data_IF_528988031491
#
_entry.id   IF_528988031491
#
_cell.length_a   1.000
_cell.length_b   1.000
_cell.length_c   1.000
_cell.angle_alpha   90.00
_cell.angle_beta   90.00
_cell.angle_gamma   90.00
#
_symmetry.space_group_name_H-M   'P 1'
#
loop_
_entity.id
_entity.type
_entity.pdbx_description
1 polymer ?
#
# COMPACT_ATOMS: atom_id res chain seq x y z
N UNK A 1 3.35 -17.42 -14.84
CA UNK A 1 3.25 -16.47 -14.30
C UNK A 1 1.30 -15.69 -13.79
N UNK A 2 0.43 -16.09 -14.83
CA UNK A 2 -0.78 -16.11 -14.53
C UNK A 2 -1.14 -16.00 -12.93
N UNK A 3 -0.90 -17.53 -12.78
CA UNK A 3 -1.05 -18.23 -11.47
C UNK A 3 -0.52 -17.43 -9.82
N UNK A 4 0.50 -16.89 -10.19
CA UNK A 4 1.39 -16.23 -9.24
C UNK A 4 0.52 -14.99 -8.75
N UNK A 5 0.41 -14.21 -9.90
CA UNK A 5 -0.36 -12.96 -9.82
C UNK A 5 -1.63 -12.73 -9.68
N UNK A 6 -2.20 -13.77 -9.97
CA UNK A 6 -3.63 -13.95 -9.48
C UNK A 6 -4.18 -14.30 -7.78
N UNK A 7 -3.09 -14.96 -7.70
CA UNK A 7 -2.98 -15.68 -5.72
C UNK A 7 -3.14 -14.74 -5.41
N UNK A 8 -1.63 -13.67 -5.65
CA UNK A 8 -1.00 -12.52 -4.76
C UNK A 8 -1.87 -11.76 -4.80
N UNK A 9 -2.76 -11.01 -6.20
CA UNK A 9 -3.39 -10.24 -5.97
C UNK A 9 -4.96 -10.52 -5.00
N UNK A 10 -5.33 -11.75 -4.62
CA UNK A 10 -6.59 -12.23 -4.26
C UNK A 10 -6.62 -11.99 -2.57
N UNK A 11 -5.81 -13.01 -2.30
CA UNK A 11 -5.87 -13.34 -0.79
C UNK A 11 -5.23 -12.20 0.34
N UNK A 12 -4.40 -11.56 -0.36
CA UNK A 12 -4.15 -10.60 1.13
C UNK A 12 -4.43 -8.86 0.87
N UNK A 13 -4.86 -9.03 -0.70
CA UNK A 13 -5.40 -7.74 -0.88
C UNK A 13 -6.60 -6.64 0.26
N UNK A 14 -7.65 -7.48 0.08
CA UNK A 14 -8.32 -7.46 1.59
C UNK A 14 -7.93 -6.28 2.68
N UNK A 15 -6.93 -7.23 3.29
CA UNK A 15 -6.18 -7.24 4.54
C UNK A 15 -5.34 -6.09 4.40
N UNK A 16 -4.81 -5.83 3.69
CA UNK A 16 -3.60 -4.48 2.76
C UNK A 16 -4.12 -3.38 2.19
N UNK A 17 -6.02 -3.96 2.39
CA UNK A 17 -5.94 -2.36 2.15
C UNK A 17 -6.83 -1.48 3.28
N UNK A 18 -7.01 -2.42 4.30
CA UNK A 18 -7.47 -2.22 5.48
C UNK A 18 -6.70 -1.86 6.68
N UNK A 19 -5.50 -2.86 6.71
CA UNK A 19 -4.45 -2.43 7.62
C UNK A 19 -2.88 -2.61 6.89
N UNK A 20 -2.08 -2.05 7.65
CA UNK A 20 -0.74 -2.20 7.73
C UNK A 20 -0.07 -3.61 8.37
N UNK A 21 0.55 -4.54 7.39
CA UNK A 21 1.03 -5.40 7.69
C UNK A 21 2.35 -5.56 8.04
N UNK A 22 2.64 -6.61 9.60
CA UNK A 22 4.08 -6.66 9.95
C UNK A 22 4.80 -7.02 9.03
N UNK A 23 6.08 -6.29 9.30
CA UNK A 23 7.37 -6.47 8.23
C UNK A 23 7.25 -8.20 7.85
N UNK A 24 6.93 -8.96 9.03
CA UNK A 24 7.44 -10.19 9.39
C UNK A 24 6.70 -11.16 8.63
N UNK A 25 5.47 -10.66 8.33
CA UNK A 25 4.06 -10.85 7.81
C UNK A 25 4.75 -11.22 5.95
N UNK A 26 4.87 -9.84 5.93
CA UNK A 26 5.09 -9.50 4.61
C UNK A 26 6.36 -10.74 3.81
N UNK A 27 7.24 -10.35 5.06
CA UNK A 27 8.39 -11.69 4.21
C UNK A 27 8.09 -12.95 4.05
N UNK A 28 7.16 -13.27 5.14
CA UNK A 28 6.99 -14.81 4.74
C UNK A 28 6.10 -15.40 3.72
N UNK A 29 5.34 -14.39 3.05
CA UNK A 29 4.59 -14.17 2.29
C UNK A 29 5.25 -14.16 0.93
N UNK A 30 6.05 -13.33 1.18
CA UNK A 30 7.08 -13.24 0.27
C UNK A 30 8.08 -14.58 -0.33
N UNK A 31 8.69 -15.24 1.11
CA UNK A 31 9.17 -16.34 1.29
C UNK A 31 8.13 -17.46 0.65
N UNK A 32 6.53 -17.80 1.01
CA UNK A 32 5.79 -18.65 0.21
C UNK A 32 6.04 -18.40 -1.37
N UNK A 33 5.97 -16.77 -1.57
CA UNK A 33 5.73 -17.26 -3.09
C UNK A 33 7.26 -17.23 -3.58
N UNK A 34 8.21 -17.36 -3.51
CA UNK A 34 9.72 -17.27 -3.68
C UNK A 34 9.89 -18.95 -3.93
N UNK A 35 9.45 -19.16 -2.82
CA UNK A 35 9.11 -21.48 -2.87
C UNK A 35 7.90 -21.20 -3.92
N UNK A 36 6.84 -20.89 -4.39
CA UNK A 36 5.67 -21.80 -5.12
C UNK A 36 6.16 -21.18 -6.64
N UNK A 37 7.03 -20.56 -7.13
CA UNK A 37 7.95 -19.84 -8.00
C UNK A 37 9.32 -20.77 -8.34
N UNK A 38 9.90 -21.30 -7.45
CA UNK A 38 10.78 -22.26 -7.89
C UNK A 38 10.22 -23.33 -8.04
N UNK A 39 10.10 -23.94 -6.69
CA UNK A 39 9.49 -25.53 -6.03
C UNK A 39 8.39 -25.88 -7.35
N UNK A 40 8.83 -26.93 -7.65
CA UNK A 40 7.89 -27.92 -8.77
C UNK A 40 7.41 -28.73 -8.06
N UNK A 41 7.64 -29.74 -7.34
CA UNK A 41 7.43 -30.83 -6.31
C UNK A 41 7.19 -30.18 -4.71
N UNK A 42 6.13 -30.95 -4.37
CA UNK A 42 5.98 -31.02 -2.80
C UNK A 42 7.47 -31.38 -2.22
N UNK A 43 8.19 -30.88 -1.76
CA UNK A 43 9.30 -31.08 -0.92
C UNK A 43 10.80 -30.78 -0.59
N UNK A 44 10.87 -30.57 -2.47
CA UNK A 44 12.05 -30.39 -3.01
C UNK A 44 12.41 -29.06 -3.14
N UNK A 45 13.34 -28.54 -2.40
CA UNK A 45 13.69 -26.84 -2.28
C UNK A 45 14.53 -26.70 -3.08
N UNK A 46 14.26 -26.23 -4.30
CA UNK A 46 15.24 -25.49 -5.21
C UNK A 46 15.56 -24.32 -4.92
N UNK A 47 16.99 -24.59 -5.58
CA UNK A 47 17.70 -23.15 -5.35
C UNK A 47 17.22 -21.90 -6.02
N UNK A 48 17.26 -20.65 -5.34
CA UNK A 48 16.32 -19.39 -5.90
C UNK A 48 17.56 -18.65 -6.32
N UNK A 49 17.72 -18.73 -7.89
CA UNK A 49 18.67 -18.29 -8.71
C UNK A 49 18.75 -16.60 -8.98
N UNK A 50 18.01 -15.85 -8.28
CA UNK A 50 17.45 -14.87 -9.03
C UNK A 50 16.87 -13.80 -7.58
N UNK A 51 17.51 -12.93 -6.73
CA UNK A 51 16.44 -12.62 -5.68
C UNK A 51 15.95 -11.38 -6.07
N UNK A 52 14.89 -11.90 -4.82
CA UNK A 52 13.22 -11.07 -4.91
C UNK A 52 13.34 -9.43 -5.19
N UNK A 53 14.43 -9.06 -5.03
CA UNK A 53 14.12 -7.47 -5.55
C UNK A 53 14.55 -7.30 -6.67
N UNK A 54 15.18 -8.20 -7.37
CA UNK A 54 15.49 -8.03 -8.86
C UNK A 54 13.94 -8.48 -9.60
N UNK A 55 14.05 -9.86 -9.06
CA UNK A 55 11.99 -10.04 -9.98
C UNK A 55 10.82 -8.99 -9.57
N UNK A 56 11.29 -8.12 -8.51
CA UNK A 56 9.93 -7.02 -8.12
C UNK A 56 10.07 -6.08 -9.01
N UNK A 57 10.96 -5.81 -9.72
CA UNK A 57 11.36 -4.52 -10.99
C UNK A 57 10.16 -4.90 -11.42
N UNK A 58 9.73 -3.33 -12.25
CA UNK A 58 8.88 -3.34 -13.28
C UNK A 58 9.85 -4.13 -14.54
N UNK A 59 9.62 -4.93 -15.69
CA UNK A 59 9.35 -5.21 -16.73
C UNK A 59 10.50 -4.51 -17.67
N UNK A 60 10.34 -3.23 -17.45
CA UNK A 60 10.68 -2.23 -18.32
C UNK A 60 12.39 -1.95 -17.85
N UNK A 61 12.75 -2.34 -16.59
CA UNK A 61 13.66 -2.35 -15.80
C UNK A 61 14.34 -3.71 -15.73
N UNK A 62 14.27 -4.83 -16.61
CA UNK A 62 14.47 -5.89 -16.41
C UNK A 62 14.06 -7.12 -15.36
N UNK A 63 12.80 -6.52 -14.37
CA UNK A 63 12.13 -7.63 -13.75
C UNK A 63 11.81 -8.10 -14.30
N UNK A 64 10.77 -9.18 -13.58
CA UNK A 64 9.39 -9.89 -13.92
C UNK A 64 8.17 -9.42 -13.39
N UNK A 65 8.07 -7.61 -12.83
CA UNK A 65 7.13 -7.51 -12.66
C UNK A 65 6.22 -8.09 -11.65
N UNK A 66 6.87 -9.00 -10.58
CA UNK A 66 6.04 -9.29 -9.35
C UNK A 66 5.99 -7.89 -8.46
N UNK A 67 5.11 -7.63 -7.69
CA UNK A 67 4.58 -6.84 -6.90
C UNK A 67 5.50 -7.33 -5.43
N UNK A 68 6.09 -6.30 -4.79
CA UNK A 68 6.65 -6.16 -3.40
C UNK A 68 5.53 -5.62 -2.63
N UNK A 69 5.41 -6.85 -1.22
CA UNK A 69 4.20 -7.22 -0.64
C UNK A 69 3.85 -5.64 -0.17
N UNK A 70 5.12 -5.46 0.60
CA UNK A 70 5.03 -3.80 1.60
C UNK A 70 4.71 -2.52 0.77
N UNK A 71 5.18 -2.46 -0.11
CA UNK A 71 4.82 -1.64 -1.17
C UNK A 71 3.35 -1.24 -1.81
N UNK A 72 3.12 -3.09 -1.99
CA UNK A 72 1.53 -3.02 -2.73
C UNK A 72 0.85 -2.55 -1.55
N UNK A 73 1.25 -3.21 0.08
CA UNK A 73 0.32 -2.52 0.82
C UNK A 73 0.44 -0.90 1.03
N UNK A 74 1.03 -0.52 1.02
CA UNK A 74 1.33 0.79 1.50
C UNK A 74 0.78 1.61 0.09
N UNK A 75 0.48 1.45 -1.33
CA UNK A 75 0.03 1.41 -2.07
C UNK A 75 -1.56 1.48 -2.07
N UNK A 76 -2.20 0.42 -1.57
CA UNK A 76 -3.71 0.17 -1.23
C UNK A 76 -3.83 1.00 0.02
N UNK A 77 -3.36 0.93 0.98
CA UNK A 77 -3.58 2.22 2.24
C UNK A 77 -3.67 3.94 1.21
N UNK A 78 -2.91 3.90 0.80
CA UNK A 78 -2.47 5.70 -0.02
C UNK A 78 -3.41 5.89 -0.95
N UNK A 79 -4.25 4.66 -1.75
CA UNK A 79 -5.17 4.71 -2.63
C UNK A 79 -6.31 4.90 -1.71
N UNK A 80 -6.61 4.28 -0.45
CA UNK A 80 -7.94 5.06 0.69
C UNK A 80 -7.52 6.57 0.82
N UNK A 81 -6.11 6.85 1.61
CA UNK A 81 -5.80 7.86 1.81
C UNK A 81 -6.52 9.52 0.73
N UNK A 82 -5.70 8.82 -0.12
CA UNK A 82 -6.32 9.77 -2.07
C UNK A 82 -7.86 10.13 -1.68
N UNK A 83 -8.55 8.83 -1.50
CA UNK A 83 -9.95 8.93 -1.59
C UNK A 83 -10.72 10.00 -0.56
N UNK A 84 -10.01 9.76 0.60
CA UNK A 84 -10.29 11.24 1.72
C UNK A 84 -9.85 12.28 1.08
N UNK A 85 -8.87 12.32 0.63
CA UNK A 85 -8.56 13.67 0.05
C UNK A 85 -9.35 14.31 -1.33
N UNK A 86 -9.77 13.32 -1.94
CA UNK A 86 -10.57 13.69 -3.66
C UNK A 86 -12.20 13.35 -2.77
N UNK A 87 -12.68 13.03 -2.40
CA UNK A 87 -13.71 12.84 -1.57
C UNK A 87 -14.22 12.93 0.00
N UNK A 88 -13.94 14.57 0.23
CA UNK A 88 -14.52 14.43 1.66
C UNK A 88 -15.95 14.29 2.45
N UNK A 89 -16.76 14.49 1.39
CA UNK A 89 -17.84 14.00 1.52
C UNK A 89 -18.25 12.77 2.10
N UNK A 90 -18.00 12.01 1.19
CA UNK A 90 -17.96 10.69 1.43
C UNK A 90 -17.71 9.87 3.39
N UNK A 91 -18.88 8.92 3.54
CA UNK A 91 -18.79 8.44 4.55
C UNK A 91 -17.47 8.10 5.23
N UNK A 92 -17.05 7.27 4.51
CA UNK A 92 -15.81 7.06 5.32
C UNK A 92 -14.47 8.27 5.32
N UNK A 93 -14.54 9.49 4.39
CA UNK A 93 -14.19 10.81 4.99
C UNK A 93 -14.61 11.26 6.36
N UNK A 94 -16.13 11.27 6.03
CA UNK A 94 -16.46 12.16 7.42
C UNK A 94 -15.98 11.40 8.48
N UNK A 95 -16.55 10.32 8.36
CA UNK A 95 -16.08 9.73 10.14
C UNK A 95 -14.77 9.90 10.38
N UNK A 96 -13.94 9.32 9.49
CA UNK A 96 -12.60 9.47 9.29
C UNK A 96 -11.93 10.44 10.16
N UNK A 97 -12.24 11.50 9.70
CA UNK A 97 -11.62 12.87 9.59
C UNK A 97 -12.87 13.68 10.83
N UNK A 98 -13.85 13.58 10.87
CA UNK A 98 -14.72 13.40 12.02
C UNK A 98 -14.14 12.66 13.36
N UNK A 99 -13.81 12.10 13.41
CA UNK A 99 -13.18 11.00 14.69
C UNK A 99 -11.73 11.76 14.98
N UNK A 100 -10.91 11.94 14.34
CA UNK A 100 -9.50 12.22 14.34
C UNK A 100 -8.96 13.39 13.59
N UNK A 101 -9.58 14.48 12.80
CA UNK A 101 -8.95 15.21 12.82
C UNK A 101 -9.80 16.46 13.14
N UNK A 102 -10.07 16.99 14.44
CA UNK A 102 -10.32 18.32 15.14
C UNK A 102 -10.33 19.24 14.43
N UNK A 103 -8.76 19.40 14.84
CA UNK A 103 -8.36 21.09 14.79
C UNK A 103 -6.84 21.13 13.50
N UNK A 104 -7.06 19.95 13.12
CA UNK A 104 -5.66 19.66 11.60
C UNK A 104 -6.52 19.18 10.32
N UNK A 105 -5.62 19.59 9.53
CA UNK A 105 -6.34 18.84 8.14
C UNK A 105 -5.65 17.76 8.14
N UNK A 106 -6.04 16.45 7.16
CA UNK A 106 -6.11 15.64 7.18
C UNK A 106 -4.77 15.24 6.70
N UNK A 107 -4.01 16.22 6.27
CA UNK A 107 -2.63 16.24 5.24
C UNK A 107 -1.88 16.28 6.78
N UNK A 108 -1.66 17.19 7.54
CA UNK A 108 -1.18 17.65 8.89
C UNK A 108 -1.09 16.69 10.11
N UNK A 109 -2.37 15.53 10.12
CA UNK A 109 -2.62 15.14 11.28
C UNK A 109 -1.61 14.33 12.03
N UNK A 110 -1.13 14.60 12.98
CA UNK A 110 -0.45 12.76 13.58
C UNK A 110 -1.19 11.88 14.05
N UNK A 111 -0.27 10.90 14.19
CA UNK A 111 -1.15 9.54 14.58
C UNK A 111 -0.64 9.34 15.92
N UNK A 112 -1.91 9.17 16.87
CA UNK A 112 -2.31 9.15 18.07
C UNK A 112 -1.79 8.23 18.76
N UNK A 113 -1.28 7.57 19.92
CA UNK A 113 -1.03 6.04 19.90
C UNK A 113 -2.17 5.39 20.38
N UNK A 114 -3.58 5.97 20.93
CA UNK A 114 -4.40 5.42 21.01
C UNK A 114 -5.40 5.21 19.87
N UNK A 115 -4.90 5.23 18.69
CA UNK A 115 -5.79 5.74 17.30
C UNK A 115 -5.47 4.66 16.76
N UNK A 116 -6.90 4.07 15.93
CA UNK A 116 -7.01 2.68 15.47
C UNK A 116 -5.97 2.15 14.33
N UNK A 117 -5.83 0.89 14.42
CA UNK A 117 -4.67 -0.34 13.49
C UNK A 117 -5.30 0.30 11.90
N UNK A 118 -6.28 0.65 11.37
CA UNK A 118 -6.80 1.26 10.44
C UNK A 118 -6.26 2.48 9.86
N UNK A 119 -6.69 3.77 10.80
CA UNK A 119 -6.26 4.85 10.88
C UNK A 119 -4.72 4.98 11.14
N UNK A 120 -3.99 4.59 11.47
CA UNK A 120 -2.43 4.28 11.56
C UNK A 120 -1.68 3.39 10.18
N UNK A 121 -2.51 2.87 9.56
CA UNK A 121 -2.01 1.98 8.05
C UNK A 121 -2.65 3.33 7.14
N UNK A 122 -3.72 4.16 7.67
CA UNK A 122 -4.46 5.27 6.23
C UNK A 122 -3.40 6.83 6.40
N UNK A 123 -2.54 6.79 7.68
CA UNK A 123 -1.88 7.19 7.90
C UNK A 123 0.08 7.30 6.86
N UNK A 124 -0.10 6.20 7.61
CA UNK A 124 0.96 5.85 6.79
C UNK A 124 1.18 5.45 5.19
N UNK A 125 -0.01 5.13 4.69
CA UNK A 125 -0.43 5.46 3.12
C UNK A 125 -0.44 6.95 2.94
N UNK A 126 -0.84 7.65 3.54
CA UNK A 126 -1.00 9.70 3.28
C UNK A 126 0.47 9.70 3.24
N UNK A 127 1.64 9.35 4.07
CA UNK A 127 2.86 10.07 4.26
C UNK A 127 3.31 9.70 2.98
N UNK A 128 3.06 8.18 2.15
CA UNK A 128 3.60 7.74 0.97
C UNK A 128 2.98 9.21 -0.04
N UNK A 129 1.72 9.94 0.17
CA UNK A 129 1.03 10.64 -0.67
C UNK A 129 2.08 12.28 -0.64
N UNK A 130 2.22 12.59 0.77
CA UNK A 130 2.67 13.81 0.76
C UNK A 130 4.78 13.66 -0.19
N UNK A 131 4.85 12.85 0.00
CA UNK A 131 6.10 13.05 -0.69
C UNK A 131 6.14 12.88 -2.24
N UNK A 132 4.73 12.88 -3.03
CA UNK A 132 4.94 13.26 -4.41
C UNK A 132 3.45 13.85 -4.43
N UNK A 133 3.10 14.80 -3.32
CA UNK A 133 1.89 15.33 -3.63
C UNK A 133 2.40 16.84 -4.54
N UNK A 134 0.84 17.47 -5.53
CA UNK A 134 1.46 18.64 -6.20
C UNK A 134 -0.14 18.71 -6.06
N UNK A 135 -0.66 19.92 -6.85
CA UNK A 135 -1.29 21.03 -6.53
C UNK A 135 -1.35 21.35 -8.60
N UNK A 136 -1.83 20.96 -8.99
CA UNK A 136 -2.05 21.95 -10.66
C UNK A 136 -2.96 23.14 -10.12
N UNK A 137 -2.32 24.33 -10.21
CA UNK A 137 -2.85 25.27 -10.29
C UNK A 137 -3.30 25.84 -11.63
N UNK A 138 -4.70 25.85 -11.63
CA UNK A 138 -5.37 26.30 -13.07
C UNK A 138 -5.44 27.72 -12.87
N UNK A 139 -6.36 28.17 -13.54
CA UNK A 139 -6.54 29.35 -13.59
C UNK A 139 -6.84 30.49 -12.05
N UNK A 140 -6.51 29.98 -11.50
CA UNK A 140 -5.88 30.56 -9.50
C UNK A 140 -7.68 31.18 -8.79
N UNK A 141 -8.35 30.89 -9.61
CA UNK A 141 -9.21 31.22 -8.91
C UNK A 141 -9.78 30.41 -7.28
N UNK A 142 -9.75 29.48 -7.60
CA UNK A 142 -9.78 28.20 -6.29
C UNK A 142 -8.41 27.97 -5.33
N UNK A 143 -7.16 28.67 -5.41
CA UNK A 143 -6.39 28.57 -4.36
C UNK A 143 -5.99 30.19 -3.90
N UNK A 144 -6.66 30.04 -2.73
CA UNK A 144 -5.72 31.19 -1.93
C UNK A 144 -4.34 31.03 -1.64
N UNK A 145 -3.55 32.29 -1.82
CA UNK A 145 -2.44 32.19 -1.76
C UNK A 145 -2.55 32.76 -0.26
#
# INVERSE_FOLDING_TARGET
MTMLQSVLSAIPSYAMSCFQLPVGLCNRIQSVLVRFWWDDSKGERKICWVAWDKMTKPKSLGGLGFRDVQLFNQALLAKIAWRILKKPNCLLARVLTGKYCHSQSFLSTAARTDSSHGWKGILWGRDLLLTHLGKAIGNGTSTRV
#
